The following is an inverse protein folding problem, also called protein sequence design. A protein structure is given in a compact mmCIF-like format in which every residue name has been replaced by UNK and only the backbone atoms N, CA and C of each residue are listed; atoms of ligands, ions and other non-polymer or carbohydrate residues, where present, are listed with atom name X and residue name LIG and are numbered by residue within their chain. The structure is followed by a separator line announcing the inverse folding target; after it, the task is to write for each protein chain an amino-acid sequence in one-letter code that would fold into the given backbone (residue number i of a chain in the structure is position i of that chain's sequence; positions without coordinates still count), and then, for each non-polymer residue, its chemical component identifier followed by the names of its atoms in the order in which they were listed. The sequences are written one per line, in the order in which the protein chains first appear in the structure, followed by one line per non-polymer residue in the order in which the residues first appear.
data_IF_960426056329
#
_entry.id   IF_960426056329
#
_cell.length_a   1.000
_cell.length_b   1.000
_cell.length_c   1.000
_cell.angle_alpha   90.00
_cell.angle_beta   90.00
_cell.angle_gamma   90.00
#
_symmetry.space_group_name_H-M   'P 1'
#
loop_
_entity.id
_entity.type
_entity.pdbx_description
1 polymer ?
#
# COMPACT_ATOMS: atom_id res chain seq x y z
N UNK A 1 25.07 -1.49 -6.56
CA UNK A 1 24.66 -2.47 -5.70
C UNK A 1 23.34 -1.17 -5.18
N UNK A 2 22.22 -1.28 -4.83
CA UNK A 2 21.41 -0.33 -4.42
C UNK A 2 21.20 -0.89 -2.92
N UNK A 3 21.03 -0.24 -1.78
CA UNK A 3 20.93 -0.46 -0.44
C UNK A 3 19.62 -1.18 -0.75
N UNK A 4 18.92 -1.97 0.73
CA UNK A 4 17.39 -2.60 1.01
C UNK A 4 16.25 -1.30 0.64
N UNK A 5 16.60 -0.33 1.34
CA UNK A 5 15.80 1.20 1.26
C UNK A 5 15.79 1.46 -0.09
N UNK A 6 17.28 1.79 -1.10
CA UNK A 6 17.03 2.30 -1.86
C UNK A 6 16.49 1.37 -3.40
N UNK A 7 16.33 -0.11 -2.95
CA UNK A 7 15.59 -0.84 -3.71
C UNK A 7 14.14 -1.00 -3.43
N UNK A 8 14.00 -0.96 -2.06
CA UNK A 8 12.03 -0.54 -2.03
C UNK A 8 11.65 0.49 -2.40
N UNK A 9 12.20 2.15 -2.30
CA UNK A 9 12.53 2.76 -3.09
C UNK A 9 12.09 3.18 -4.27
N UNK A 10 12.61 2.21 -5.27
CA UNK A 10 12.39 1.94 -6.46
C UNK A 10 11.45 1.09 -7.07
N UNK A 11 11.72 -0.21 -6.44
CA UNK A 11 10.33 -1.12 -6.61
C UNK A 11 8.49 0.18 -6.35
N UNK A 12 8.77 0.32 -5.18
CA UNK A 12 7.74 1.35 -5.31
C UNK A 12 7.32 2.49 -6.39
N UNK A 13 8.43 3.23 -6.87
CA UNK A 13 8.82 4.11 -7.78
C UNK A 13 7.42 3.82 -8.92
N UNK A 14 7.54 2.20 -9.36
CA UNK A 14 6.96 2.01 -10.38
C UNK A 14 5.17 1.76 -10.09
N UNK A 15 4.54 2.20 -9.62
CA UNK A 15 3.76 3.41 -9.00
C UNK A 15 2.79 4.33 -9.75
N UNK A 16 4.00 4.78 -9.71
CA UNK A 16 3.84 6.36 -10.60
C UNK A 16 4.11 5.89 -12.58
N UNK A 17 4.30 4.60 -12.53
CA UNK A 17 4.85 4.34 -14.04
C UNK A 17 3.65 3.08 -15.00
N UNK A 18 2.93 2.67 -13.68
CA UNK A 18 2.20 1.58 -13.99
C UNK A 18 0.66 2.15 -14.87
N UNK A 19 0.13 1.24 -15.61
CA UNK A 19 -1.44 1.75 -15.99
C UNK A 19 -2.60 0.40 -15.07
N UNK A 20 -1.91 -0.40 -14.47
CA UNK A 20 -2.24 -1.66 -13.65
C UNK A 20 -3.63 -1.01 -12.96
N UNK A 21 -5.14 -1.56 -12.97
CA UNK A 21 -6.06 -1.11 -12.34
C UNK A 21 -5.88 -1.87 -10.88
N UNK A 22 -5.15 -2.78 -10.77
CA UNK A 22 -4.80 -3.59 -9.34
C UNK A 22 -3.96 -3.19 -8.90
N UNK A 23 -3.85 -2.98 -8.02
CA UNK A 23 -2.23 -2.93 -7.17
C UNK A 23 -2.51 -3.91 -5.92
N UNK A 24 -1.29 -4.74 -5.58
CA UNK A 24 -1.28 -5.66 -4.47
C UNK A 24 0.04 -5.22 -3.96
N UNK A 25 0.32 -4.30 -2.61
CA UNK A 25 1.59 -4.01 -2.15
C UNK A 25 1.24 -4.78 -0.48
N UNK A 26 2.42 -5.54 -0.76
CA UNK A 26 2.69 -6.29 0.83
C UNK A 26 3.62 -5.50 1.79
N UNK A 27 3.49 -4.79 3.00
CA UNK A 27 3.93 -3.86 3.92
C UNK A 27 4.61 -2.46 3.36
N UNK A 28 3.83 -1.69 2.26
CA UNK A 28 4.17 -0.53 1.57
C UNK A 28 4.86 0.51 2.55
N UNK A 29 4.61 0.48 3.45
CA UNK A 29 5.53 1.61 4.39
C UNK A 29 6.53 1.33 5.31
N UNK A 30 6.95 -0.15 5.05
CA UNK A 30 8.65 -0.36 5.59
C UNK A 30 9.33 0.55 5.33
N UNK A 31 10.25 1.26 6.14
CA UNK A 31 11.40 1.46 5.44
C UNK A 31 11.36 3.04 5.03
N UNK A 32 10.41 3.34 4.97
CA UNK A 32 9.90 5.07 4.41
C UNK A 32 9.61 5.80 5.52
N UNK A 33 10.11 7.27 5.24
CA UNK A 33 10.36 8.44 5.90
C UNK A 33 8.59 8.86 5.76
N UNK A 34 8.32 10.05 7.07
CA UNK A 34 7.10 10.88 6.92
C UNK A 34 6.29 11.00 5.78
N UNK A 35 7.51 11.69 4.86
CA UNK A 35 6.90 12.21 3.89
C UNK A 35 7.15 11.12 2.34
N UNK A 36 7.36 10.38 2.99
CA UNK A 36 7.09 9.25 1.70
C UNK A 36 6.15 8.33 1.85
N UNK A 37 5.86 8.23 2.92
CA UNK A 37 4.24 7.49 3.14
C UNK A 37 3.07 8.71 2.74
N UNK A 38 3.06 10.04 2.79
CA UNK A 38 2.24 10.99 2.41
C UNK A 38 2.63 10.59 0.91
N UNK A 39 3.37 10.67 0.16
CA UNK A 39 3.35 11.18 -0.75
C UNK A 39 2.62 9.45 -1.38
N UNK A 40 3.18 8.14 -1.07
CA UNK A 40 2.62 6.98 -1.00
C UNK A 40 0.97 6.55 -1.03
N UNK A 41 0.70 7.05 0.14
CA UNK A 41 -1.40 7.33 0.45
C UNK A 41 -1.81 7.90 -0.98
N UNK A 42 -1.32 9.30 -1.30
CA UNK A 42 -1.50 10.03 -1.87
C UNK A 42 -1.68 9.53 -3.35
N UNK A 43 -0.71 8.62 -3.80
CA UNK A 43 -0.65 7.96 -5.01
C UNK A 43 -1.67 6.86 -4.87
N UNK A 44 -1.92 6.24 -3.58
CA UNK A 44 -2.66 5.18 -3.78
C UNK A 44 -4.53 5.95 -3.54
N UNK A 45 -4.76 7.08 -3.31
CA UNK A 45 -5.67 7.15 -3.26
C UNK A 45 -6.39 8.44 -4.26
N UNK A 46 -5.33 8.62 -5.32
CA UNK A 46 -5.30 9.23 -6.62
C UNK A 46 -5.81 8.09 -7.30
N UNK A 47 -5.26 6.81 -7.15
CA UNK A 47 -5.56 6.35 -8.01
C UNK A 47 -6.77 5.29 -8.05
N UNK A 48 -7.64 5.37 -6.73
CA UNK A 48 -8.86 5.00 -6.41
C UNK A 48 -9.74 5.42 -7.02
N UNK A 49 -9.40 6.98 -6.91
CA UNK A 49 -10.49 8.08 -7.82
C UNK A 49 -10.35 7.73 -9.06
N UNK A 50 -9.84 7.74 -9.57
CA UNK A 50 -9.20 6.98 -11.28
C UNK A 50 -10.29 5.61 -11.17
N UNK A 51 -11.01 5.19 -10.40
CA UNK A 51 -11.74 3.47 -10.67
C UNK A 51 -10.33 2.63 -10.42
N UNK A 52 -9.15 3.12 -10.32
CA UNK A 52 -8.66 1.95 -9.84
C UNK A 52 -8.62 1.15 -8.39
N UNK A 53 -8.22 0.00 -8.02
CA UNK A 53 -8.11 -0.74 -6.71
C UNK A 53 -6.90 -0.75 -6.27
N UNK A 54 -6.86 -0.44 -4.60
CA UNK A 54 -5.54 -0.76 -4.43
C UNK A 54 -6.21 -2.24 -2.83
N UNK A 55 -5.38 -3.26 -2.96
CA UNK A 55 -5.19 -4.10 -1.93
C UNK A 55 -3.74 -4.15 -1.29
N UNK A 56 -3.67 -3.95 -0.11
CA UNK A 56 -1.93 -3.80 0.90
C UNK A 56 -2.25 -4.47 2.33
N UNK A 57 -1.17 -4.99 2.48
CA UNK A 57 -0.80 -5.13 4.01
C UNK A 57 -0.34 -4.59 5.16
N UNK A 58 -0.20 -4.28 5.84
CA UNK A 58 0.01 -3.05 6.96
C UNK A 58 -0.06 -3.79 8.16
N UNK A 59 0.90 -3.98 9.35
CA UNK A 59 0.48 -3.54 10.61
C UNK A 59 0.63 -2.09 10.72
N UNK A 60 1.02 -0.84 10.57
CA UNK A 60 0.38 0.19 10.38
C UNK A 60 -0.60 1.10 10.45
N UNK A 61 -1.57 2.22 10.64
CA UNK A 61 -2.74 3.29 10.57
C UNK A 61 -2.46 3.49 9.14
N UNK A 62 -3.54 3.05 8.45
CA UNK A 62 -3.64 4.05 6.95
C UNK A 62 -3.48 5.51 7.71
N UNK A 63 -2.95 6.56 7.54
CA UNK A 63 -3.38 7.87 7.87
C UNK A 63 -4.30 8.67 6.92
N UNK A 64 -5.65 9.12 7.18
CA UNK A 64 -6.67 9.20 6.41
C UNK A 64 -7.90 8.74 5.51
N UNK A 65 -7.70 7.36 6.03
CA UNK A 65 -8.36 6.63 5.15
C UNK A 65 -9.21 5.87 5.75
N UNK A 66 -10.15 6.02 6.92
CA UNK A 66 -10.83 5.47 7.92
C UNK A 66 -12.01 5.01 7.16
N UNK A 67 -12.89 6.21 6.99
CA UNK A 67 -13.96 6.31 6.20
C UNK A 67 -14.05 5.18 4.64
N UNK A 68 -13.03 5.49 4.14
CA UNK A 68 -12.73 4.68 2.96
C UNK A 68 -12.08 3.21 1.84
N UNK A 69 -11.79 2.44 3.28
CA UNK A 69 -10.89 1.60 3.19
C UNK A 69 -11.75 0.21 4.05
N UNK A 70 -12.01 -0.62 3.08
CA UNK A 70 -12.53 -1.72 3.97
C UNK A 70 -11.38 -2.60 4.04
N UNK A 71 -11.53 -2.77 5.46
CA UNK A 71 -10.46 -3.76 6.31
C UNK A 71 -10.74 -4.99 6.72
N UNK A 72 -9.93 -5.81 6.32
CA UNK A 72 -10.17 -7.17 6.33
C UNK A 72 -9.05 -7.64 7.56
N UNK A 73 -9.70 -8.08 9.03
CA UNK A 73 -8.62 -8.45 9.59
C UNK A 73 -8.78 -10.52 9.32
N UNK A 74 -7.31 -10.61 8.97
CA UNK A 74 -7.06 -12.28 8.91
C UNK A 74 -6.74 -12.84 10.24
N UNK A 75 -8.12 -13.20 10.49
CA UNK A 75 -8.34 -14.44 12.00
C UNK A 75 -7.70 -15.55 11.48
N UNK A 76 -6.83 -16.29 11.78
CA UNK A 76 -6.39 -17.62 11.60
C UNK A 76 -7.89 -18.54 11.45
N UNK A 77 -7.92 -19.12 10.27
CA UNK A 77 -8.72 -20.23 10.13
C UNK A 77 -9.35 -20.68 11.17
N UNK A 78 -9.85 -20.66 12.74
CA UNK A 78 -10.54 -21.76 12.78
C UNK A 78 -11.81 -22.40 11.72
N UNK A 79 -11.16 -23.15 10.79
CA UNK A 79 -11.68 -24.41 10.49
C UNK A 79 -12.69 -25.41 11.73
N UNK A 80 -13.24 -24.99 11.42
CA UNK A 80 -14.83 -25.68 11.95
C UNK A 80 -14.34 -27.33 12.16
N UNK A 81 -13.92 -27.76 13.31
CA UNK A 81 -14.31 -29.17 13.55
C UNK A 81 -15.12 -29.15 14.87
#
# INVERSE_FOLDING_TARGET
RLSAGQQRRVALARLWLTRAALWVLDEPFTAIDVNGVARLTRRMAAHTAQGGMVILTTHQPLPGAADTVRRLALTGGEAGL
#
